data_IF_311411566724
#
_entry.id   IF_311411566724
#
_cell.length_a   1.000
_cell.length_b   1.000
_cell.length_c   1.000
_cell.angle_alpha   90.00
_cell.angle_beta   90.00
_cell.angle_gamma   90.00
#
_symmetry.space_group_name_H-M   'P 1'
#
loop_
_entity.id
_entity.type
_entity.pdbx_description
1 polymer ?
#
# COMPACT_ATOMS: atom_id res chain seq x y z
N UNK A 1 50.50 4.57 -57.86
CA UNK A 1 49.88 4.56 -56.90
C UNK A 1 50.06 4.99 -55.72
N UNK A 2 49.71 6.25 -55.23
CA UNK A 2 50.68 7.21 -53.89
C UNK A 2 50.01 6.47 -52.84
N UNK A 3 51.06 6.48 -51.52
CA UNK A 3 50.75 5.70 -50.38
C UNK A 3 49.77 7.15 -49.02
N UNK A 4 49.05 8.29 -49.86
CA UNK A 4 48.45 9.12 -49.62
C UNK A 4 47.26 9.04 -49.81
N UNK A 5 46.71 8.00 -50.76
CA UNK A 5 45.25 7.90 -51.12
C UNK A 5 44.80 6.45 -49.85
N UNK A 6 45.67 5.95 -49.75
CA UNK A 6 45.65 4.98 -48.32
C UNK A 6 45.42 5.31 -46.84
N UNK A 7 45.95 6.49 -46.58
CA UNK A 7 45.98 7.56 -45.75
C UNK A 7 44.60 8.11 -45.09
N UNK A 8 43.86 8.35 -46.27
CA UNK A 8 42.56 9.09 -46.43
C UNK A 8 41.33 8.30 -46.18
N UNK A 9 41.43 6.88 -47.03
CA UNK A 9 40.65 5.84 -46.61
C UNK A 9 40.54 5.58 -45.03
N UNK A 10 41.72 5.44 -44.08
CA UNK A 10 41.77 5.04 -42.94
C UNK A 10 40.80 6.27 -41.75
N UNK A 11 40.99 7.27 -42.30
CA UNK A 11 40.04 8.64 -41.93
C UNK A 11 38.97 8.39 -41.46
N UNK A 12 38.19 8.11 -42.51
CA UNK A 12 37.00 8.07 -42.60
C UNK A 12 36.06 7.12 -41.94
N UNK A 13 36.73 5.84 -41.31
CA UNK A 13 36.15 4.90 -40.36
C UNK A 13 35.69 4.65 -39.06
N UNK A 14 36.15 6.34 -38.84
CA UNK A 14 35.95 6.79 -37.43
C UNK A 14 34.86 7.35 -36.71
N UNK A 15 34.03 8.16 -37.57
CA UNK A 15 33.09 8.92 -37.22
C UNK A 15 31.80 7.62 -37.07
N UNK A 16 31.67 6.72 -36.53
CA UNK A 16 30.60 6.15 -35.88
C UNK A 16 29.82 7.18 -34.76
N UNK A 17 28.79 7.23 -35.54
CA UNK A 17 27.58 8.12 -34.43
C UNK A 17 27.78 7.48 -33.87
N UNK A 18 28.25 8.04 -31.95
CA UNK A 18 27.55 6.88 -30.92
C UNK A 18 26.12 7.62 -30.90
N UNK A 19 25.16 6.84 -31.51
CA UNK A 19 23.51 6.97 -30.60
C UNK A 19 23.79 6.90 -29.13
N UNK A 20 23.58 8.13 -28.58
CA UNK A 20 23.33 8.15 -26.98
C UNK A 20 22.32 7.04 -26.93
N UNK A 21 22.03 5.83 -26.56
CA UNK A 21 21.08 5.71 -25.89
C UNK A 21 20.72 6.21 -24.49
N UNK A 22 19.57 7.22 -25.38
CA UNK A 22 18.92 7.78 -24.16
C UNK A 22 18.15 6.56 -23.18
N UNK A 23 18.76 6.92 -21.99
CA UNK A 23 18.30 6.31 -20.76
C UNK A 23 16.47 6.68 -20.72
N UNK A 24 15.68 5.60 -20.96
CA UNK A 24 14.33 5.83 -19.99
C UNK A 24 14.28 5.70 -18.97
N UNK A 25 13.70 5.96 -18.28
CA UNK A 25 13.07 5.52 -16.93
C UNK A 25 11.96 5.24 -16.39
N UNK A 26 11.71 4.02 -16.42
CA UNK A 26 10.45 2.64 -16.62
C UNK A 26 10.10 2.94 -15.03
N UNK A 27 8.66 3.26 -14.78
CA UNK A 27 8.66 3.36 -13.55
C UNK A 27 6.62 2.34 -13.76
N UNK A 28 7.39 1.28 -13.27
CA UNK A 28 6.57 0.08 -12.82
C UNK A 28 4.90 0.85 -12.07
N UNK A 29 3.55 0.82 -11.76
CA UNK A 29 2.86 0.71 -11.13
C UNK A 29 1.65 0.20 -10.43
N UNK A 30 1.34 -1.01 -9.83
CA UNK A 30 0.59 -1.66 -9.21
C UNK A 30 -0.22 -1.14 -8.53
N UNK A 31 -1.59 -0.98 -8.69
CA UNK A 31 -2.66 -0.07 -8.34
C UNK A 31 -4.35 -1.04 -8.48
N UNK A 32 -5.00 -0.62 -7.37
CA UNK A 32 -6.12 -1.31 -7.49
C UNK A 32 -7.34 -0.35 -7.71
N UNK A 33 -7.41 -0.16 -9.49
CA UNK A 33 -8.16 0.66 -9.71
C UNK A 33 -9.82 0.25 -9.86
N UNK A 34 -9.98 -1.29 -9.75
CA UNK A 34 -11.07 -1.85 -9.12
C UNK A 34 -11.20 -2.35 -8.43
N UNK A 35 -12.39 -3.45 -7.73
CA UNK A 35 -12.52 -4.01 -6.54
C UNK A 35 -12.17 -3.57 -4.75
N UNK A 36 -12.73 -3.99 -4.33
CA UNK A 36 -12.84 -3.64 -2.86
C UNK A 36 -11.72 -2.28 -2.70
N UNK A 37 -10.88 -2.14 -2.86
CA UNK A 37 -9.99 -1.25 -2.76
C UNK A 37 -9.72 0.06 -3.82
N UNK A 38 -10.80 0.25 -4.88
CA UNK A 38 -11.21 1.11 -5.92
C UNK A 38 -10.78 2.64 -5.52
N UNK A 39 -11.03 2.87 -4.41
CA UNK A 39 -12.08 4.19 -4.08
C UNK A 39 -10.31 4.82 -3.69
N UNK A 40 -9.18 3.60 -3.29
CA UNK A 40 -7.86 4.22 -3.31
C UNK A 40 -7.24 4.36 -4.53
N UNK A 41 -7.47 2.93 -4.80
CA UNK A 41 -6.67 3.62 -6.46
C UNK A 41 -6.95 3.50 -7.48
N UNK A 42 -8.08 4.66 -7.48
CA UNK A 42 -8.31 5.72 -8.65
C UNK A 42 -8.09 7.00 -8.68
N UNK A 43 -7.85 6.74 -6.86
CA UNK A 43 -7.39 8.36 -6.76
C UNK A 43 -5.48 8.38 -6.93
N UNK A 44 -4.95 7.12 -6.65
CA UNK A 44 -3.69 7.18 -6.61
C UNK A 44 -3.51 7.19 -8.39
N UNK A 45 -4.31 6.68 -9.23
CA UNK A 45 -3.77 6.62 -10.84
C UNK A 45 -4.54 7.54 -11.13
N UNK A 46 -5.38 9.12 -10.83
CA UNK A 46 -5.20 10.34 -10.63
C UNK A 46 -4.27 10.95 -10.85
N UNK A 47 -3.42 10.75 -9.71
CA UNK A 47 -2.29 11.06 -9.13
C UNK A 47 -1.15 10.98 -9.92
N UNK A 48 -0.85 10.29 -10.60
CA UNK A 48 -0.03 8.99 -11.27
C UNK A 48 0.00 10.12 -12.68
N UNK A 49 -1.25 11.01 -13.30
CA UNK A 49 -1.02 11.85 -14.52
C UNK A 49 -0.64 12.87 -14.67
N UNK A 50 -0.32 13.11 -13.17
CA UNK A 50 0.75 14.89 -13.08
C UNK A 50 2.15 14.43 -12.63
N UNK A 51 2.35 13.16 -13.16
CA UNK A 51 3.82 12.55 -12.68
C UNK A 51 4.60 13.45 -14.51
N UNK A 52 5.56 13.45 -13.65
CA UNK A 52 6.52 14.45 -14.76
C UNK A 52 7.02 13.59 -15.91
N UNK A 53 7.10 14.14 -17.30
CA UNK A 53 7.23 13.54 -18.04
C UNK A 53 9.18 12.83 -18.50
N UNK A 54 9.71 13.60 -17.09
CA UNK A 54 11.23 13.40 -17.16
C UNK A 54 12.08 13.26 -15.34
N UNK A 55 12.47 12.44 -15.05
CA UNK A 55 13.23 11.95 -14.20
C UNK A 55 15.09 12.23 -14.33
N UNK A 56 15.50 12.93 -13.75
CA UNK A 56 16.81 12.99 -13.57
C UNK A 56 17.36 13.78 -14.83
N UNK A 57 16.44 14.68 -15.41
CA UNK A 57 17.11 14.80 -16.64
C UNK A 57 16.12 14.02 -17.99
N UNK A 58 16.70 12.79 -17.37
CA UNK A 58 15.82 11.44 -18.45
C UNK A 58 14.45 11.35 -18.87
N UNK A 59 13.86 10.70 -19.93
CA UNK A 59 12.74 10.58 -20.18
C UNK A 59 11.74 9.79 -19.61
N UNK A 60 10.80 9.67 -18.72
CA UNK A 60 10.35 8.56 -17.92
C UNK A 60 8.63 8.10 -18.89
N UNK A 61 8.49 6.64 -18.23
CA UNK A 61 7.58 6.15 -19.03
C UNK A 61 7.10 5.26 -17.52
N UNK A 62 5.81 5.57 -17.66
CA UNK A 62 4.64 4.95 -16.58
C UNK A 62 3.67 3.83 -16.97
N UNK A 63 4.46 2.93 -16.81
CA UNK A 63 3.27 1.17 -16.62
C UNK A 63 2.76 0.68 -15.82
N UNK A 64 0.92 1.52 -15.73
CA UNK A 64 0.19 1.01 -15.15
C UNK A 64 -0.82 -0.59 -15.02
N UNK A 65 -0.71 -1.11 -13.67
CA UNK A 65 -1.75 -2.19 -13.87
C UNK A 65 -2.47 -1.63 -12.83
N UNK A 66 -3.45 -2.67 -12.93
CA UNK A 66 -4.99 -3.02 -12.22
C UNK A 66 -4.82 -4.58 -11.60
N UNK A 67 -4.69 -3.96 -10.19
CA UNK A 67 -4.77 -5.58 -9.68
C UNK A 67 -5.80 -6.20 -9.29
N UNK A 68 -6.67 -5.14 -9.41
CA UNK A 68 -8.08 -5.33 -8.89
C UNK A 68 -8.57 -6.06 -7.54
N UNK A 69 -7.56 -5.64 -6.61
CA UNK A 69 -7.49 -5.52 -5.23
C UNK A 69 -7.21 -7.52 -4.92
N UNK A 70 -6.88 -7.91 -5.78
CA UNK A 70 -7.20 -9.59 -5.99
C UNK A 70 -4.94 -10.00 -5.67
N UNK A 71 -4.98 -10.28 -5.28
CA UNK A 71 -3.28 -10.69 -4.26
C UNK A 71 -2.50 -11.31 -5.22
N UNK A 72 -3.50 -12.72 -5.70
CA UNK A 72 -2.34 -13.34 -7.25
C UNK A 72 -2.04 -12.36 -8.55
N UNK A 73 -3.04 -11.65 -8.74
CA UNK A 73 -3.05 -10.27 -9.79
C UNK A 73 -2.27 -9.61 -9.61
N UNK A 74 -1.79 -9.07 -8.06
CA UNK A 74 -0.60 -8.01 -7.93
C UNK A 74 0.67 -8.43 -8.17
N UNK A 75 0.62 -10.13 -7.82
CA UNK A 75 2.07 -10.30 -7.98
C UNK A 75 2.11 -11.28 -9.40
N UNK A 76 1.43 -11.06 -10.16
CA UNK A 76 1.13 -11.63 -11.60
C UNK A 76 1.93 -10.23 -12.01
N UNK A 77 1.34 -9.15 -11.94
CA UNK A 77 1.47 -7.74 -12.22
C UNK A 77 3.04 -7.56 -11.71
N UNK A 78 3.17 -7.84 -10.78
CA UNK A 78 4.97 -7.50 -10.01
C UNK A 78 5.77 -7.93 -11.20
N UNK A 79 5.47 -9.20 -11.67
CA UNK A 79 6.11 -10.47 -12.20
C UNK A 79 6.38 -9.52 -13.95
N UNK A 80 5.50 -9.53 -14.27
CA UNK A 80 4.77 -8.74 -15.78
C UNK A 80 6.32 -7.48 -15.65
N UNK A 81 5.89 -6.71 -14.51
CA UNK A 81 6.59 -5.18 -14.67
C UNK A 81 7.87 -5.43 -14.36
N UNK A 82 8.68 -6.45 -13.70
CA UNK A 82 10.09 -6.56 -13.39
C UNK A 82 10.60 -7.36 -14.86
N UNK A 83 10.08 -8.79 -15.07
CA UNK A 83 10.49 -9.33 -16.21
C UNK A 83 10.30 -9.33 -17.60
N UNK A 84 9.17 -8.45 -17.59
CA UNK A 84 8.60 -8.35 -19.05
C UNK A 84 8.70 -6.87 -20.07
N UNK A 85 8.14 -5.72 -18.69
CA UNK A 85 8.50 -4.50 -18.92
C UNK A 85 9.94 -3.67 -18.31
N UNK A 86 10.31 -4.32 -17.69
CA UNK A 86 12.17 -4.34 -17.01
C UNK A 86 11.61 -2.83 -16.37
N UNK A 87 11.10 -2.64 -15.44
CA UNK A 87 10.67 -1.42 -14.85
C UNK A 87 12.03 -1.26 -13.61
N UNK A 88 12.57 0.20 -13.67
CA UNK A 88 13.56 0.71 -12.70
C UNK A 88 12.81 0.71 -11.18
N UNK A 89 11.53 1.02 -10.98
CA UNK A 89 11.26 0.96 -9.61
C UNK A 89 9.70 0.57 -9.57
N UNK A 90 8.58 -0.09 -9.15
CA UNK A 90 7.76 -0.25 -9.00
C UNK A 90 7.15 0.81 -7.65
N UNK A 91 6.26 1.38 -8.09
CA UNK A 91 4.98 1.94 -7.07
C UNK A 91 3.90 1.76 -7.10
N UNK A 92 3.29 1.00 -6.05
CA UNK A 92 2.06 0.60 -5.10
C UNK A 92 2.70 -0.93 -4.48
N UNK A 93 2.01 -2.00 -4.42
CA UNK A 93 0.55 -1.97 -4.45
C UNK A 93 -0.31 -0.83 -3.35
N UNK A 94 -1.60 -1.07 -3.36
CA UNK A 94 -2.37 -0.04 -2.40
C UNK A 94 -2.72 -0.82 -0.78
N UNK A 95 -2.70 -2.17 -1.04
CA UNK A 95 -3.13 -3.13 0.21
C UNK A 95 -1.68 -3.74 0.56
N UNK A 96 -1.83 -4.15 2.09
CA UNK A 96 -0.41 -4.73 2.20
C UNK A 96 -0.46 -5.81 2.07
N UNK A 97 -1.79 -7.07 2.12
CA UNK A 97 -1.60 -8.08 1.21
C UNK A 97 -0.91 -8.44 -0.02
N UNK A 98 -1.10 -7.35 -0.75
CA UNK A 98 -0.44 -7.75 -2.15
C UNK A 98 0.88 -6.93 -2.31
N UNK A 99 1.21 -6.28 -1.47
CA UNK A 99 2.96 -5.73 -1.10
C UNK A 99 3.63 -6.50 -0.39
N UNK A 100 3.23 -7.65 0.61
CA UNK A 100 3.69 -8.52 1.64
C UNK A 100 3.75 -9.88 0.16
N UNK A 101 2.93 -10.31 -0.51
CA UNK A 101 2.97 -11.43 -1.61
C UNK A 101 3.50 -11.15 -2.73
N UNK A 102 4.15 -9.63 -3.34
CA UNK A 102 5.10 -9.11 -4.10
C UNK A 102 6.98 -9.29 -3.49
N UNK A 103 6.69 -9.43 -2.20
CA UNK A 103 8.22 -9.58 -2.12
C UNK A 103 9.62 -10.58 -2.00
N UNK A 104 8.93 -11.96 -2.04
CA UNK A 104 9.53 -12.92 -3.02
C UNK A 104 10.16 -12.45 -4.97
N UNK A 105 9.55 -11.03 -5.48
CA UNK A 105 9.70 -11.10 -6.39
C UNK A 105 10.82 -9.90 -6.72
N UNK A 106 10.57 -8.94 -5.89
CA UNK A 106 11.49 -8.10 -5.02
C UNK A 106 12.59 -8.81 -5.23
N UNK A 107 12.92 -9.62 -4.19
CA UNK A 107 14.30 -10.02 -3.60
C UNK A 107 14.61 -10.99 -5.01
N UNK A 108 13.90 -11.73 -6.02
CA UNK A 108 14.49 -12.34 -7.08
C UNK A 108 15.18 -11.68 -8.00
N UNK A 109 14.71 -9.94 -8.12
CA UNK A 109 14.82 -9.34 -9.34
C UNK A 109 15.58 -8.21 -9.49
N UNK A 110 15.59 -7.62 -7.40
CA UNK A 110 16.81 -6.43 -6.86
C UNK A 110 15.62 -5.24 -7.50
N UNK A 111 14.44 -5.36 -7.50
CA UNK A 111 13.34 -4.58 -8.23
C UNK A 111 13.08 -3.56 -6.94
N UNK A 112 13.68 -1.98 -6.92
CA UNK A 112 12.75 -1.84 -5.62
C UNK A 112 11.21 -1.09 -5.83
N UNK A 113 10.41 -1.38 -4.64
CA UNK A 113 9.48 -1.17 -4.61
C UNK A 113 9.01 0.03 -3.64
N UNK A 114 8.42 1.17 -3.70
CA UNK A 114 7.70 1.95 -3.01
C UNK A 114 6.08 1.90 -2.65
N UNK A 115 5.68 0.63 -1.90
CA UNK A 115 4.33 0.57 -1.26
C UNK A 115 3.69 1.63 -0.54
N UNK A 116 1.99 1.81 -1.21
CA UNK A 116 1.19 2.75 -0.86
C UNK A 116 0.42 2.59 0.45
N UNK A 117 0.77 1.27 0.82
CA UNK A 117 0.50 0.84 1.88
C UNK A 117 0.83 1.09 3.51
N UNK A 118 0.29 1.22 4.41
CA UNK A 118 0.88 1.91 5.71
C UNK A 118 1.68 0.89 6.54
N UNK A 119 1.36 -0.60 6.62
CA UNK A 119 1.26 -1.03 7.46
C UNK A 119 3.14 -1.29 7.48
N UNK A 120 3.52 -1.50 9.05
CA UNK A 120 4.71 -1.40 9.23
C UNK A 120 5.54 -3.08 8.76
N UNK A 121 4.65 -4.34 8.33
CA UNK A 121 4.74 -5.55 8.65
C UNK A 121 5.62 -5.61 6.74
N UNK A 122 5.17 -4.75 5.91
CA UNK A 122 6.19 -4.73 4.98
C UNK A 122 7.74 -4.37 4.54
N UNK A 123 8.26 -3.47 5.76
CA UNK A 123 9.26 -3.32 5.57
C UNK A 123 9.94 -3.60 6.41
N UNK A 124 9.37 -3.92 7.93
CA UNK A 124 9.88 -4.78 9.04
C UNK A 124 9.65 -6.03 9.20
N UNK A 125 10.52 -7.22 9.36
CA UNK A 125 11.78 -6.76 10.28
C UNK A 125 13.00 -6.42 9.37
N UNK A 126 13.76 -5.34 9.43
CA UNK A 126 14.83 -4.83 8.10
C UNK A 126 15.55 -6.21 8.29
N UNK A 127 16.12 -6.87 9.05
CA UNK A 127 16.91 -7.59 8.63
C UNK A 127 16.42 -9.42 7.67
N UNK A 128 15.23 -9.00 7.49
CA UNK A 128 14.52 -9.68 6.83
C UNK A 128 15.53 -9.96 5.41
N UNK A 129 15.94 -10.52 4.78
CA UNK A 129 16.34 -10.11 3.44
C UNK A 129 15.86 -9.85 2.20
N UNK A 130 14.15 -10.54 2.11
CA UNK A 130 12.67 -10.26 1.25
C UNK A 130 12.57 -8.41 1.20
N UNK A 131 13.01 -8.27 2.32
CA UNK A 131 12.33 -6.71 2.16
C UNK A 131 13.63 -5.62 1.94
N UNK A 132 14.79 -6.15 1.42
CA UNK A 132 15.64 -5.35 0.86
C UNK A 132 15.32 -4.64 0.10
N UNK A 133 14.46 -4.66 -0.90
CA UNK A 133 14.12 -3.56 -1.56
C UNK A 133 12.73 -3.24 -1.57
N UNK A 134 12.03 -3.28 -0.13
CA UNK A 134 10.47 -2.86 0.18
C UNK A 134 11.11 -1.40 0.71
N UNK A 135 10.21 -0.67 -0.19
CA UNK A 135 9.90 0.75 0.80
C UNK A 135 8.34 1.01 1.06
N UNK A 136 8.14 1.90 1.94
CA UNK A 136 7.23 2.82 1.62
C UNK A 136 6.39 3.71 2.06
N UNK A 137 5.50 4.64 1.10
CA UNK A 137 5.26 6.05 1.43
C UNK A 137 4.67 6.58 2.86
N UNK A 138 3.72 5.62 3.39
CA UNK A 138 2.51 6.40 4.08
C UNK A 138 3.59 5.82 5.46
N UNK A 139 2.91 6.81 6.87
CA UNK A 139 3.46 6.48 7.62
C UNK A 139 3.18 5.14 8.51
N UNK A 140 3.76 4.72 9.40
CA UNK A 140 3.43 3.03 10.06
C UNK A 140 2.35 3.35 11.14
N UNK A 141 1.41 2.59 11.02
CA UNK A 141 0.55 2.42 11.55
C UNK A 141 0.70 2.36 13.22
N UNK A 142 1.87 1.81 13.88
CA UNK A 142 2.42 1.93 15.01
C UNK A 142 2.27 3.41 15.41
N UNK A 143 2.84 4.39 14.52
CA UNK A 143 2.57 5.72 15.10
C UNK A 143 0.88 6.36 15.03
N UNK A 144 0.12 6.13 14.31
CA UNK A 144 -1.54 6.36 14.39
C UNK A 144 -1.59 5.51 15.23
N UNK A 145 -1.60 4.27 15.48
CA UNK A 145 -2.18 3.56 16.61
C UNK A 145 -1.60 4.20 17.89
N UNK A 146 -0.69 5.02 18.22
CA UNK A 146 0.01 5.51 19.36
C UNK A 146 -0.72 6.84 19.54
N UNK A 147 -1.11 7.62 18.43
CA UNK A 147 -1.81 8.87 18.71
C UNK A 147 -3.34 8.80 19.22
N UNK A 148 -4.39 7.47 18.04
CA UNK A 148 -5.16 7.23 18.28
C UNK A 148 -6.05 6.93 20.22
N UNK A 149 -4.78 5.77 20.48
CA UNK A 149 -4.44 5.40 21.63
C UNK A 149 -4.86 7.20 22.87
N UNK A 150 -3.86 7.69 22.26
CA UNK A 150 -3.32 8.69 23.45
C UNK A 150 -4.82 9.70 23.12
N UNK A 151 -5.59 9.68 22.83
CA UNK A 151 -6.62 10.30 21.94
C UNK A 151 -7.66 9.82 22.61
N UNK A 152 -7.79 8.53 22.85
CA UNK A 152 -9.09 8.10 23.51
C UNK A 152 -8.83 8.13 25.33
N UNK A 153 -7.68 8.44 25.44
CA UNK A 153 -6.76 8.31 26.93
C UNK A 153 -7.31 9.83 27.52
N UNK A 154 -6.95 11.30 26.84
CA UNK A 154 -7.67 11.86 27.07
C UNK A 154 -8.85 12.56 26.99
N UNK A 155 -9.69 11.69 26.64
CA UNK A 155 -11.40 11.54 26.39
C UNK A 155 -11.66 10.75 27.41
N UNK A 156 -11.15 10.13 28.65
CA UNK A 156 -11.68 9.33 29.78
C UNK A 156 -12.10 7.92 29.39
N UNK A 157 -11.75 7.50 28.19
CA UNK A 157 -12.22 5.94 27.11
C UNK A 157 -11.85 5.41 27.65
N UNK A 158 -12.11 4.05 28.23
CA UNK A 158 -11.51 3.07 28.89
C UNK A 158 -11.50 1.44 28.35
N UNK A 159 -12.97 1.62 27.60
CA UNK A 159 -13.54 0.33 26.99
C UNK A 159 -13.43 0.21 25.41
N UNK A 160 -12.55 -0.26 25.11
CA UNK A 160 -12.42 -0.26 23.16
C UNK A 160 -13.18 -1.39 22.58
N UNK A 161 -13.71 -1.23 21.42
CA UNK A 161 -13.91 -2.53 20.79
C UNK A 161 -13.06 -2.53 19.61
N UNK A 162 -12.65 -3.29 18.83
CA UNK A 162 -11.59 -3.74 17.33
C UNK A 162 -12.65 -4.46 16.84
N UNK A 163 -13.04 -3.69 15.37
CA UNK A 163 -13.44 -4.41 14.49
C UNK A 163 -12.43 -3.88 13.25
N UNK A 164 -11.80 -5.15 12.45
CA UNK A 164 -11.21 -4.62 11.12
C UNK A 164 -10.94 -5.89 10.31
N UNK A 165 -10.26 -5.52 9.24
CA UNK A 165 -10.28 -6.59 8.35
C UNK A 165 -9.95 -7.93 8.42
N UNK A 166 -10.18 -8.85 7.97
CA UNK A 166 -10.09 -10.21 8.17
C UNK A 166 -8.52 -10.46 7.20
N UNK A 167 -7.71 -9.56 6.89
CA UNK A 167 -6.23 -9.36 6.43
C UNK A 167 -5.58 -9.34 7.01
N UNK A 168 -4.07 -9.49 6.35
CA UNK A 168 -2.99 -8.50 6.68
C UNK A 168 -2.40 -7.42 7.42
N UNK A 169 -3.71 -6.25 6.86
CA UNK A 169 -4.20 -4.89 7.17
C UNK A 169 -4.35 -5.03 8.50
N UNK A 170 -6.06 -5.63 8.23
CA UNK A 170 -6.51 -5.77 9.92
C UNK A 170 -5.77 -6.52 10.71
N UNK A 171 -4.33 -7.20 10.64
CA UNK A 171 -3.87 -8.11 11.56
C UNK A 171 -2.44 -6.67 12.01
N UNK A 172 -2.26 -6.39 10.87
CA UNK A 172 -1.00 -5.27 11.68
C UNK A 172 -1.74 -3.96 12.67
N UNK A 173 -3.20 -3.65 12.51
CA UNK A 173 -3.77 -2.75 13.02
C UNK A 173 -4.23 -3.30 14.16
N UNK A 174 -4.41 -4.75 14.31
CA UNK A 174 -4.84 -5.17 15.83
C UNK A 174 -3.60 -5.60 16.90
N UNK A 175 -2.47 -5.64 15.63
CA UNK A 175 -0.85 -5.78 16.89
C UNK A 175 -0.88 -4.92 17.27
N UNK A 176 -0.41 -3.36 16.31
CA UNK A 176 0.31 -2.13 16.54
C UNK A 176 -0.94 -1.74 17.67
N UNK A 177 -2.77 -1.30 17.14
CA UNK A 177 -2.93 -1.13 18.30
C UNK A 177 -3.46 -1.62 19.71
N UNK A 178 -2.90 -3.09 19.87
CA UNK A 178 -3.13 -3.80 20.89
C UNK A 178 -1.72 -3.61 22.08
N UNK A 179 -0.81 -3.32 20.92
CA UNK A 179 0.21 -2.56 21.84
C UNK A 179 0.51 -1.57 22.40
N UNK A 180 -0.05 -0.21 21.76
CA UNK A 180 -0.62 0.99 21.81
C UNK A 180 -1.50 0.78 23.39
N UNK A 181 -2.51 0.39 23.01
CA UNK A 181 -3.16 0.18 23.97
C UNK A 181 -2.86 0.11 26.05
N UNK A 182 -1.99 -1.38 25.37
CA UNK A 182 -1.56 -1.88 26.88
C UNK A 182 -1.99 -1.69 28.20
N UNK A 183 -2.24 -1.81 29.46
CA UNK A 183 -2.85 -1.73 29.84
C UNK A 183 -3.87 -0.63 30.12
N UNK A 184 -3.70 0.50 29.74
CA UNK A 184 -4.34 1.64 29.92
C UNK A 184 -5.67 1.65 29.00
N UNK A 185 -6.22 0.81 28.32
CA UNK A 185 -7.18 0.63 27.44
C UNK A 185 -7.57 -0.92 27.56
N UNK A 186 -8.91 -1.02 27.94
CA UNK A 186 -9.42 -2.45 27.90
C UNK A 186 -10.04 -2.74 26.68
N UNK A 187 -9.24 -4.00 25.77
CA UNK A 187 -10.41 -4.19 24.69
C UNK A 187 -11.02 -5.55 24.86
N UNK A 188 -13.08 -4.97 24.65
CA UNK A 188 -14.11 -5.57 25.64
C UNK A 188 -14.53 -6.54 23.91
N UNK A 189 -14.35 -6.30 22.95
CA UNK A 189 -14.51 -7.27 21.93
C UNK A 189 -13.05 -7.15 20.98
N UNK A 190 -13.36 -7.81 20.17
CA UNK A 190 -12.81 -8.42 18.76
C UNK A 190 -13.38 -8.55 17.70
N UNK A 191 -13.31 -8.53 16.84
CA UNK A 191 -14.28 -8.37 15.33
C UNK A 191 -13.88 -8.23 14.34
N UNK A 192 -13.58 -9.41 13.42
CA UNK A 192 -13.51 -9.23 11.58
C UNK A 192 -14.51 -9.12 11.16
N UNK A 193 -13.89 -8.31 9.39
CA UNK A 193 -14.46 -8.61 8.53
C UNK A 193 -14.02 -8.57 7.24
N UNK A 194 -14.68 -9.07 5.93
CA UNK A 194 -14.08 -9.33 4.68
C UNK A 194 -14.36 -8.23 4.17
N UNK A 195 -12.90 -7.32 2.99
CA UNK A 195 -13.57 -6.48 1.99
C UNK A 195 -14.55 -6.67 0.81
N UNK A 196 -14.67 -7.62 0.76
CA UNK A 196 -16.54 -8.15 0.05
C UNK A 196 -17.56 -8.53 0.89
N UNK A 197 -17.61 -7.99 2.27
CA UNK A 197 -18.68 -8.16 3.02
C UNK A 197 -20.12 -7.38 2.55
N UNK A 198 -21.11 -7.77 2.40
CA UNK A 198 -22.07 -7.23 2.22
C UNK A 198 -22.97 -6.54 3.45
N UNK A 199 -22.06 -7.21 4.67
CA UNK A 199 -23.12 -7.12 5.98
C UNK A 199 -22.16 -7.13 6.77
N UNK A 200 -22.52 -6.62 8.20
CA UNK A 200 -21.47 -6.47 9.57
C UNK A 200 -21.97 -6.43 10.64
N UNK A 201 -23.33 -6.77 9.98
CA UNK A 201 -24.79 -6.98 11.73
C UNK A 201 -24.30 -7.80 12.51
N UNK A 202 -23.73 -8.95 12.62
CA UNK A 202 -23.68 -9.81 13.20
C UNK A 202 -22.35 -9.62 14.10
N UNK A 203 -21.39 -9.35 13.25
CA UNK A 203 -20.21 -8.47 14.33
C UNK A 203 -20.35 -7.00 15.18
N UNK A 204 -20.97 -6.43 14.71
CA UNK A 204 -21.51 -5.12 15.29
C UNK A 204 -22.68 -5.16 16.46
N UNK A 205 -23.23 -6.39 16.04
CA UNK A 205 -24.34 -6.72 17.16
C UNK A 205 -23.30 -7.28 18.17
N UNK A 206 -22.29 -7.81 18.56
CA UNK A 206 -21.42 -8.53 19.41
C UNK A 206 -20.77 -7.13 20.12
N UNK A 207 -20.11 -6.63 19.16
CA UNK A 207 -19.22 -4.94 19.52
C UNK A 207 -20.30 -4.78 20.53
N UNK A 208 -21.44 -4.29 20.44
CA UNK A 208 -22.68 -3.22 20.88
C UNK A 208 -23.10 -3.90 22.33
N UNK A 209 -23.34 -5.33 22.46
CA UNK A 209 -23.22 -6.27 23.78
C UNK A 209 -21.97 -6.18 24.31
N UNK A 210 -21.08 -5.55 24.10
CA UNK A 210 -19.26 -5.64 25.24
C UNK A 210 -19.67 -4.10 25.44
N UNK A 211 -20.46 -3.62 24.94
CA UNK A 211 -21.03 -2.08 25.58
C UNK A 211 -19.40 -1.04 25.93
N UNK A 212 -18.71 -0.92 24.50
CA UNK A 212 -17.11 -0.19 24.45
C UNK A 212 -17.86 1.29 24.84
N UNK A 213 -17.17 2.12 24.85
CA UNK A 213 -16.64 3.49 25.41
C UNK A 213 -16.35 3.95 23.67
N UNK A 214 -15.74 3.34 23.11
CA UNK A 214 -15.09 3.61 21.77
C UNK A 214 -15.08 2.53 20.97
N UNK A 215 -15.34 2.12 19.69
CA UNK A 215 -15.05 1.40 18.41
C UNK A 215 -14.14 2.11 17.71
N UNK A 216 -12.93 0.74 17.78
CA UNK A 216 -11.66 1.19 16.67
C UNK A 216 -11.85 0.14 15.31
N UNK A 217 -12.59 1.02 14.22
CA UNK A 217 -12.37 -0.14 12.74
C UNK A 217 -11.30 0.60 11.78
N UNK A 218 -10.71 -0.68 12.02
CA UNK A 218 -9.33 -1.03 11.08
C UNK A 218 -9.39 -1.66 9.43
N UNK A 219 -10.08 -0.31 8.86
CA UNK A 219 -10.86 -0.62 7.31
C UNK A 219 -10.05 0.36 6.53
N UNK A 220 -9.93 0.01 5.48
CA UNK A 220 -9.68 0.90 4.27
C UNK A 220 -10.53 1.10 3.08
N UNK A 221 -10.58 2.19 2.02
CA UNK A 221 -11.76 2.25 1.37
C UNK A 221 -13.14 2.26 1.68
N UNK A 222 -13.43 2.27 0.64
CA UNK A 222 -15.46 2.21 0.23
C UNK A 222 -15.78 1.17 1.61
N UNK A 223 -15.76 -0.45 1.76
CA UNK A 223 -15.53 -1.16 2.37
C UNK A 223 -15.68 -0.72 3.71
N UNK A 224 -14.46 0.27 4.46
CA UNK A 224 -14.59 0.87 5.82
C UNK A 224 -15.36 1.60 6.35
N UNK A 225 -16.38 1.94 5.62
CA UNK A 225 -17.87 3.03 5.88
C UNK A 225 -18.48 1.71 6.62
N UNK A 226 -18.72 0.48 6.06
CA UNK A 226 -19.84 0.01 6.30
C UNK A 226 -20.03 -0.62 8.14
N UNK A 227 -18.92 -1.24 8.70
CA UNK A 227 -19.31 -1.06 10.17
C UNK A 227 -19.59 0.65 10.87
N UNK A 228 -19.07 1.31 10.72
CA UNK A 228 -19.71 2.51 11.31
C UNK A 228 -21.23 2.91 10.65
N UNK A 229 -21.39 3.13 9.47
CA UNK A 229 -22.81 3.00 9.18
C UNK A 229 -23.88 2.00 9.73
N UNK A 230 -23.36 0.44 9.81
CA UNK A 230 -24.30 -0.21 10.80
C UNK A 230 -24.05 0.14 12.23
N UNK A 231 -22.96 0.47 13.42
CA UNK A 231 -23.15 0.77 14.96
C UNK A 231 -23.70 2.40 14.58
N UNK A 232 -24.02 3.05 13.37
CA UNK A 232 -25.10 3.98 13.83
C UNK A 232 -26.69 3.91 13.38
N UNK A 233 -26.86 2.62 12.54
CA UNK A 233 -28.32 2.40 12.49
C UNK A 233 -28.90 0.92 13.42
N UNK A 234 -27.97 0.40 14.39
CA UNK A 234 -27.67 -0.20 15.85
C UNK A 234 -27.83 0.71 16.81
N UNK A 235 -27.69 2.13 16.96
CA UNK A 235 -27.84 3.08 17.94
C UNK A 235 -26.60 3.17 18.69
N UNK A 236 -25.56 2.76 18.29
CA UNK A 236 -24.12 3.23 18.95
C UNK A 236 -24.12 4.31 18.87
N UNK A 237 -23.61 5.12 20.25
CA UNK A 237 -23.58 6.50 20.74
C UNK A 237 -22.50 6.69 21.37
N UNK A 238 -21.37 5.76 21.71
CA UNK A 238 -20.17 6.08 21.48
C UNK A 238 -18.87 6.85 20.77
N UNK A 239 -17.62 6.66 21.03
CA UNK A 239 -17.00 7.34 20.30
C UNK A 239 -16.68 5.93 19.18
N UNK A 240 -16.53 6.86 17.80
CA UNK A 240 -16.07 5.67 16.59
C UNK A 240 -14.53 6.58 16.48
N UNK A 241 -13.87 5.69 15.97
CA UNK A 241 -12.14 6.33 15.30
C UNK A 241 -12.66 5.14 14.40
N UNK A 242 -11.41 5.69 13.59
CA UNK A 242 -11.10 4.77 11.54
C UNK A 242 -9.61 5.41 11.51
N UNK A 243 -9.07 3.98 10.88
CA UNK A 243 -7.46 4.17 10.53
C UNK A 243 -7.28 5.09 9.09
N UNK A 244 -6.20 5.69 9.10
CA UNK A 244 -6.18 6.51 8.10
C UNK A 244 -6.36 6.16 6.36
N UNK A 245 -6.77 4.50 6.74
CA UNK A 245 -7.23 4.07 5.16
C UNK A 245 -8.74 4.77 4.63
N UNK A 246 -9.57 5.29 5.66
CA UNK A 246 -10.69 5.77 4.83
C UNK A 246 -10.63 7.44 4.75
N UNK A 247 -8.91 8.11 4.84
CA UNK A 247 -8.96 9.22 4.74
C UNK A 247 -9.23 9.70 2.65
N UNK A 248 -9.90 8.53 2.43
CA UNK A 248 -10.34 8.78 0.43
C UNK A 248 -11.55 8.71 0.10
N UNK A 249 -12.34 8.37 1.48
CA UNK A 249 -13.86 8.85 0.87
C UNK A 249 -14.70 10.13 1.44
#
# INVERSE_FOLDING_TARGET
>A
MSLDLLRCACAIALAVPVLSAQAEVVIGVDVSTTGPAAAIGIQTNNAIRLWPATLGGEPARYVVLDDGTDVSRAVKNMRKLTSEDKVDAIVGPNTTAAALAGLDVLAETGTPMIALAASSVIVEPLSDPKRAWAFKMPQNDSLMATVLVEDMKKKGLKNVAFIGFADSYGDSWWKEFSAAAGSDLKVVAQERFQRTDASVVGQVLKVIAAKPDAVLIAGAGTPSALPQKTLLERGYTGAIYQTHGIGTL
#
